data_IF_733925324772
#
_entry.id   IF_733925324772
#
_cell.length_a   1.000
_cell.length_b   1.000
_cell.length_c   1.000
_cell.angle_alpha   90.00
_cell.angle_beta   90.00
_cell.angle_gamma   90.00
#
_symmetry.space_group_name_H-M   'P 1'
#
loop_
_entity.id
_entity.type
_entity.pdbx_description
1 polymer ?
#
# COMPACT_ATOMS: atom_id res chain seq x y z
N UNK A 1 19.37 -14.66 28.94
CA UNK A 1 19.19 -15.29 27.39
C UNK A 1 18.95 -13.66 26.43
N UNK A 2 20.30 -13.47 25.84
CA UNK A 2 20.79 -12.72 25.02
C UNK A 2 20.17 -12.57 23.34
N UNK A 3 20.03 -11.34 23.17
CA UNK A 3 20.12 -11.14 21.36
C UNK A 3 18.43 -10.86 20.73
N UNK A 4 18.23 -9.45 21.08
CA UNK A 4 17.64 -8.95 20.12
C UNK A 4 17.84 -7.45 20.24
N UNK A 5 18.91 -6.74 19.86
CA UNK A 5 19.15 -5.31 19.54
C UNK A 5 18.68 -5.15 17.68
N UNK A 6 18.72 -3.97 17.25
CA UNK A 6 18.48 -3.60 16.05
C UNK A 6 17.47 -3.42 15.64
N UNK A 7 16.86 -2.63 15.30
CA UNK A 7 15.45 -1.87 14.69
C UNK A 7 14.66 -0.47 14.63
N UNK A 8 16.21 0.06 14.44
CA UNK A 8 15.40 1.64 14.69
C UNK A 8 15.36 1.79 12.97
N UNK A 9 14.16 0.95 12.65
CA UNK A 9 13.19 0.93 11.14
C UNK A 9 12.76 2.23 11.00
N UNK A 10 12.85 3.35 10.15
CA UNK A 10 12.59 4.20 9.97
C UNK A 10 11.14 3.94 9.82
N UNK A 11 10.21 4.79 11.07
CA UNK A 11 9.05 5.07 11.30
C UNK A 11 7.57 4.26 9.89
N UNK A 12 7.43 3.62 9.90
CA UNK A 12 6.99 2.73 8.88
C UNK A 12 7.42 1.33 8.42
N UNK A 13 5.90 0.45 8.19
CA UNK A 13 5.77 -1.01 8.02
C UNK A 13 5.96 -1.10 6.61
N UNK A 14 6.53 -1.98 6.00
CA UNK A 14 6.92 -2.94 4.49
C UNK A 14 6.34 -4.63 4.73
N UNK A 15 5.34 -4.67 3.81
CA UNK A 15 4.57 -5.87 3.43
C UNK A 15 4.26 -6.28 2.26
N UNK A 16 3.82 -6.99 1.60
CA UNK A 16 3.39 -7.64 0.60
C UNK A 16 1.99 -8.64 0.57
N UNK A 17 1.42 -7.76 -0.22
CA UNK A 17 -0.26 -8.68 -0.39
C UNK A 17 0.20 -10.13 -0.50
N UNK A 18 -0.84 -11.02 0.46
CA UNK A 18 -0.61 -12.65 -0.20
C UNK A 18 -1.51 -12.96 -1.44
N UNK A 19 -1.67 -14.10 -1.71
CA UNK A 19 -2.14 -14.73 -2.66
C UNK A 19 -3.64 -14.32 -2.73
N UNK A 20 -4.45 -13.98 -2.02
CA UNK A 20 -5.76 -12.78 -2.08
C UNK A 20 -5.66 -11.73 -2.61
N UNK A 21 -4.45 -10.96 -2.16
CA UNK A 21 -4.91 -9.77 -2.39
C UNK A 21 -4.41 -8.79 -1.42
N UNK A 22 -4.65 -9.50 -0.23
CA UNK A 22 -4.73 -9.08 1.09
C UNK A 22 -3.40 -8.81 1.84
N UNK A 23 -3.65 -7.35 2.68
CA UNK A 23 -2.10 -7.34 3.53
C UNK A 23 -2.81 -6.20 4.63
N UNK A 24 -1.77 -6.48 5.79
CA UNK A 24 -2.04 -5.85 7.03
C UNK A 24 -0.60 -5.08 7.25
N UNK A 25 -1.14 -4.05 7.27
CA UNK A 25 0.10 -2.81 7.48
C UNK A 25 -0.14 -2.32 8.77
N UNK A 26 0.83 -2.23 10.05
CA UNK A 26 0.84 -1.87 11.07
C UNK A 26 1.77 -0.71 11.39
N UNK A 27 1.61 0.61 11.84
CA UNK A 27 2.01 1.71 12.16
C UNK A 27 2.41 1.87 13.80
N UNK A 28 3.68 2.16 14.38
CA UNK A 28 3.74 1.90 15.25
C UNK A 28 3.00 3.52 16.74
N UNK A 29 2.10 3.87 15.87
CA UNK A 29 1.06 4.90 16.33
C UNK A 29 0.03 5.37 15.33
N UNK A 30 -1.25 5.23 15.97
CA UNK A 30 -1.92 6.14 14.89
C UNK A 30 -1.51 7.72 14.46
N UNK A 31 -1.78 8.30 13.06
CA UNK A 31 -1.69 9.55 12.72
C UNK A 31 -2.40 10.47 13.75
N UNK A 32 -1.73 11.45 14.61
CA UNK A 32 -1.99 12.52 15.35
C UNK A 32 -2.52 13.85 14.52
N UNK A 33 -3.18 14.44 15.25
CA UNK A 33 -3.64 15.51 14.34
C UNK A 33 -2.55 16.32 13.83
N UNK A 34 -2.23 16.26 12.85
CA UNK A 34 -1.38 17.45 11.36
C UNK A 34 -0.40 16.02 10.83
N UNK A 35 0.03 14.95 11.69
CA UNK A 35 0.24 13.46 10.82
C UNK A 35 -0.78 13.20 9.76
N UNK A 36 -0.25 12.57 8.77
CA UNK A 36 -1.00 11.83 7.42
C UNK A 36 -0.36 10.62 7.30
N UNK A 37 -0.83 9.21 7.47
CA UNK A 37 -0.42 8.38 6.78
C UNK A 37 -0.24 7.86 5.63
N UNK A 38 0.82 7.59 4.71
CA UNK A 38 1.29 7.55 3.06
C UNK A 38 1.47 6.08 3.01
N UNK A 39 0.54 5.49 2.33
CA UNK A 39 0.78 4.03 1.83
C UNK A 39 2.11 4.60 0.47
N UNK A 40 3.09 3.94 0.22
CA UNK A 40 4.09 3.46 -1.01
C UNK A 40 3.67 2.39 -1.09
N UNK A 41 3.47 2.19 -2.83
CA UNK A 41 2.86 0.93 -3.25
C UNK A 41 3.73 1.14 -4.67
N UNK A 42 4.71 0.18 -4.52
CA UNK A 42 5.53 -0.50 -5.60
C UNK A 42 4.88 -1.01 -5.98
N UNK A 43 4.82 -0.42 -7.80
CA UNK A 43 3.79 -1.07 -9.13
C UNK A 43 5.18 -1.57 -9.71
N UNK A 44 5.05 -2.70 -9.81
CA UNK A 44 5.62 -3.69 -10.81
C UNK A 44 4.77 -3.59 -12.62
N UNK A 45 5.54 -5.07 -12.93
CA UNK A 45 4.65 -4.99 -14.46
C UNK A 45 3.42 -5.24 -14.60
N UNK A 46 2.79 -3.62 -15.00
CA UNK A 46 1.38 -4.05 -15.35
C UNK A 46 1.57 -3.95 -16.70
N UNK A 47 0.18 -5.01 -17.08
CA UNK A 47 -0.39 -4.63 -18.40
C UNK A 47 -1.72 -3.68 -18.49
N UNK A 48 -1.36 -3.09 -20.09
CA UNK A 48 -2.08 -1.85 -20.71
C UNK A 48 -3.45 -1.88 -19.84
N UNK A 49 -3.78 -1.15 -19.74
CA UNK A 49 -5.58 -0.50 -19.17
C UNK A 49 -5.46 -1.49 -18.28
N UNK A 50 -4.46 -1.95 -17.23
CA UNK A 50 -4.74 -2.71 -15.74
C UNK A 50 -4.44 -1.11 -14.68
N UNK A 51 -5.36 -1.39 -13.42
CA UNK A 51 -5.01 -0.33 -12.58
C UNK A 51 -5.23 -1.42 -11.20
N UNK A 52 -4.33 -0.77 -10.50
CA UNK A 52 -4.68 -1.24 -8.66
C UNK A 52 -5.89 -0.86 -8.09
N UNK A 53 -6.38 -1.18 -7.72
CA UNK A 53 -7.42 -0.43 -6.63
C UNK A 53 -7.28 -1.11 -5.67
N UNK A 54 -6.67 -0.46 -4.88
CA UNK A 54 -6.94 -0.20 -2.88
C UNK A 54 -7.58 0.21 -1.98
N UNK A 55 -8.21 -0.98 -1.55
CA UNK A 55 -9.45 -0.67 -0.59
C UNK A 55 -8.89 -1.41 0.51
N UNK A 56 -9.66 -1.18 1.65
CA UNK A 56 -9.53 -1.38 2.98
C UNK A 56 -10.28 -2.44 3.21
N UNK A 57 -9.66 -3.44 3.88
CA UNK A 57 -10.77 -4.56 4.31
C UNK A 57 -12.19 -4.41 4.66
N UNK A 58 -12.44 -3.56 5.25
CA UNK A 58 -14.04 -2.88 5.35
C UNK A 58 -14.44 -2.69 3.75
N UNK A 59 -13.70 -2.76 2.73
CA UNK A 59 -14.06 -2.48 1.48
C UNK A 59 -14.29 -1.05 0.68
N UNK A 60 -13.50 -0.33 2.18
CA UNK A 60 -13.99 1.71 1.67
C UNK A 60 -12.43 1.48 0.86
N UNK A 61 -12.90 2.25 -0.25
CA UNK A 61 -11.34 2.71 -1.49
C UNK A 61 -10.66 3.78 -1.04
N UNK A 62 -9.42 3.43 -0.44
CA UNK A 62 -8.74 4.81 -0.25
C UNK A 62 -7.86 5.10 -1.17
N UNK A 63 -7.96 4.23 -2.38
CA UNK A 63 -7.03 4.84 -3.68
C UNK A 63 -7.12 3.82 -4.68
N UNK A 64 -6.10 4.71 -6.36
CA UNK A 64 -6.24 3.41 -7.11
C UNK A 64 -4.71 3.94 -7.84
N UNK A 65 -3.97 2.63 -7.57
CA UNK A 65 -2.26 3.24 -8.47
C UNK A 65 -2.60 2.50 -9.53
N UNK A 66 -2.74 3.67 -10.86
CA UNK A 66 -2.61 3.40 -12.51
C UNK A 66 -1.06 3.16 -12.67
N UNK A 67 -0.54 2.70 -13.90
CA UNK A 67 0.68 2.80 -14.35
C UNK A 67 0.52 4.06 -15.16
N UNK A 68 0.46 5.56 -14.86
CA UNK A 68 0.91 6.40 -15.74
C UNK A 68 2.07 6.85 -15.97
N UNK A 69 2.22 6.53 -17.33
CA UNK A 69 3.66 6.84 -18.17
C UNK A 69 3.84 5.96 -19.31
N UNK A 70 4.44 6.58 -19.87
CA UNK A 70 5.05 6.40 -21.42
C UNK A 70 6.18 5.30 -21.38
N UNK A 71 6.69 4.39 -20.18
CA UNK A 71 8.13 3.95 -20.23
C UNK A 71 7.11 2.18 -20.33
N UNK A 72 7.06 1.70 -21.59
CA UNK A 72 7.11 0.25 -22.04
C UNK A 72 8.06 -0.53 -20.99
N UNK A 73 7.41 -1.50 -20.17
CA UNK A 73 8.32 -2.61 -19.68
C UNK A 73 9.52 -2.18 -18.64
N UNK A 74 9.16 -1.25 -18.11
CA UNK A 74 9.76 -0.52 -16.99
C UNK A 74 8.29 -0.28 -15.81
N UNK A 75 8.94 -1.14 -14.43
CA UNK A 75 7.84 -1.16 -13.66
C UNK A 75 7.17 0.04 -13.34
N UNK A 76 5.74 0.46 -12.83
CA UNK A 76 5.38 1.38 -12.80
C UNK A 76 5.66 2.41 -12.06
N UNK A 77 6.21 2.41 -10.79
CA UNK A 77 7.17 3.23 -9.77
C UNK A 77 6.56 2.74 -8.42
N UNK A 78 6.91 3.78 -7.69
CA UNK A 78 6.28 3.91 -6.44
C UNK A 78 5.15 4.79 -6.74
N UNK A 79 4.27 4.49 -6.19
CA UNK A 79 2.43 5.23 -6.31
C UNK A 79 2.35 5.74 -4.78
N UNK A 80 2.34 6.87 -4.16
CA UNK A 80 1.94 7.61 -3.29
C UNK A 80 0.33 7.77 -2.53
N UNK A 81 -0.43 7.17 -2.03
CA UNK A 81 -1.24 6.60 -1.78
C UNK A 81 -2.07 7.54 -0.08
N UNK A 82 -2.31 9.09 -0.04
CA UNK A 82 -2.73 9.36 1.16
C UNK A 82 -3.85 8.15 2.02
N UNK A 83 -3.36 7.63 3.26
CA UNK A 83 -4.41 7.06 3.97
C UNK A 83 -4.82 8.09 4.90
N UNK A 84 -6.74 7.51 4.72
CA UNK A 84 -7.54 8.46 5.63
C UNK A 84 -7.24 7.80 6.94
N UNK A 85 -7.73 8.96 8.46
CA UNK A 85 -7.15 8.11 9.35
C UNK A 85 -8.63 7.12 10.01
N UNK A 86 -9.44 7.51 9.18
CA UNK A 86 -10.67 6.20 9.48
C UNK A 86 -10.58 5.27 8.44
N UNK A 87 -9.52 4.90 8.16
CA UNK A 87 -9.15 3.48 7.23
C UNK A 87 -8.30 2.68 8.39
N UNK A 88 -7.72 3.71 9.33
CA UNK A 88 -6.75 3.15 10.31
C UNK A 88 -7.60 2.27 11.55
N UNK A 89 -7.57 1.00 12.11
CA UNK A 89 -8.23 0.22 12.82
C UNK A 89 -7.03 0.19 14.23
N UNK A 90 -6.73 1.15 15.00
CA UNK A 90 -5.73 0.83 16.46
C UNK A 90 -4.21 0.52 15.70
N UNK A 91 -3.73 1.66 14.79
CA UNK A 91 -2.95 1.68 14.32
C UNK A 91 -2.58 0.82 13.20
N UNK A 92 -3.57 0.06 12.87
CA UNK A 92 -3.17 -1.12 11.93
C UNK A 92 -4.47 -0.91 10.45
N UNK A 93 -4.13 -0.86 9.28
CA UNK A 93 -4.47 -0.82 8.08
C UNK A 93 -4.05 -2.14 7.52
N UNK A 94 -5.44 -2.89 7.35
CA UNK A 94 -5.51 -3.71 6.35
C UNK A 94 -6.61 -3.41 5.06
N UNK A 95 -5.65 -3.60 3.96
CA UNK A 95 -5.29 -3.29 2.82
C UNK A 95 -5.75 -5.04 1.64
N UNK A 96 -7.04 -4.31 0.66
CA UNK A 96 -6.83 -5.25 -0.74
C UNK A 96 -6.95 -4.29 -1.57
N UNK A 97 -5.68 -5.23 -2.72
CA UNK A 97 -5.86 -4.87 -3.39
C UNK A 97 -5.97 -5.90 -4.67
N UNK A 98 -6.67 -4.96 -5.75
CA UNK A 98 -6.98 -5.88 -7.15
C UNK A 98 -7.08 -5.47 -7.81
N UNK A 99 -6.64 -5.84 -8.90
CA UNK A 99 -6.40 -5.52 -10.28
C UNK A 99 -7.67 -5.68 -11.01
N UNK A 100 -8.05 -4.07 -11.61
CA UNK A 100 -9.64 -3.67 -12.34
C UNK A 100 -8.66 -3.98 -13.61
N UNK A 101 -9.43 -3.92 -14.62
CA UNK A 101 -9.06 -3.68 -16.06
C UNK A 101 -9.93 -3.94 -17.05
N UNK A 102 -10.60 -2.35 -17.94
CA UNK A 102 -11.50 -2.62 -18.88
C UNK A 102 -11.95 -3.25 -19.47
N UNK A 103 -13.07 -4.90 -19.05
CA UNK A 103 -13.74 -5.15 -19.71
C UNK A 103 -13.17 -7.20 -19.00
N UNK A 104 -12.23 -7.06 -18.09
CA UNK A 104 -11.99 -7.84 -16.73
C UNK A 104 -12.31 -8.44 -15.62
N UNK A 105 -12.86 -9.46 -15.25
CA UNK A 105 -13.14 -9.06 -13.96
C UNK A 105 -12.19 -8.65 -12.84
N UNK A 106 -12.41 -8.16 -11.79
CA UNK A 106 -10.78 -7.73 -10.54
C UNK A 106 -10.72 -8.91 -10.21
N UNK A 107 -8.87 -9.11 -10.37
CA UNK A 107 -7.91 -10.31 -9.51
C UNK A 107 -7.75 -9.80 -8.45
N UNK A 108 -6.85 -10.45 -7.65
CA UNK A 108 -6.15 -10.45 -6.77
C UNK A 108 -4.50 -9.91 -7.60
N UNK A 109 -3.23 -9.39 -7.03
CA UNK A 109 -2.20 -8.74 -7.71
C UNK A 109 -1.66 -10.08 -7.60
N UNK A 110 -0.53 -10.35 -8.14
CA UNK A 110 0.57 -10.98 -8.78
C UNK A 110 2.01 -10.32 -7.97
N UNK A 111 2.90 -10.73 -7.10
CA UNK A 111 4.26 -10.41 -7.01
C UNK A 111 4.86 -9.41 -7.72
N UNK A 112 4.83 -10.00 -9.14
CA UNK A 112 5.12 -9.16 -10.05
C UNK A 112 4.75 -7.99 -10.32
N UNK A 113 2.99 -7.95 -10.06
CA UNK A 113 2.49 -6.72 -10.17
C UNK A 113 2.53 -5.62 -9.08
N UNK A 114 2.39 -5.99 -7.74
CA UNK A 114 2.98 -5.53 -6.93
C UNK A 114 4.23 -5.65 -6.00
N UNK A 115 5.50 -4.98 -5.65
CA UNK A 115 6.26 -5.34 -5.38
C UNK A 115 6.20 -5.27 -4.07
N UNK A 116 6.11 -3.73 -3.45
CA UNK A 116 6.46 -3.82 -2.07
C UNK A 116 5.07 -2.56 -1.70
N UNK A 117 4.97 -3.00 -0.69
CA UNK A 117 3.73 -1.79 0.26
C UNK A 117 4.38 -1.68 1.43
N UNK A 118 4.78 -0.21 1.87
CA UNK A 118 4.93 0.70 2.93
C UNK A 118 4.15 1.62 3.00
N UNK A 119 4.27 1.28 4.50
CA UNK A 119 3.07 2.69 4.83
C UNK A 119 4.11 3.38 5.80
N UNK A 120 3.76 4.67 5.51
CA UNK A 120 4.70 5.42 6.96
C UNK A 120 3.76 6.75 7.27
N UNK A 121 4.35 7.68 8.18
CA UNK A 121 3.43 8.92 8.58
C UNK A 121 4.32 10.07 8.12
N UNK A 122 3.57 10.66 7.17
CA UNK A 122 4.55 11.93 7.14
C UNK A 122 3.78 13.45 7.98
N UNK A 123 3.94 13.75 8.47
CA UNK A 123 4.17 15.52 9.29
C UNK A 123 4.41 15.56 9.90
N UNK A 124 4.57 16.81 11.26
CA UNK A 124 5.55 16.42 12.18
C UNK A 124 3.74 16.84 13.42
N UNK A 125 4.20 16.19 14.49
CA UNK A 125 3.57 16.43 15.96
C UNK A 125 3.50 17.29 16.14
N UNK A 126 2.34 18.49 16.77
CA UNK A 126 2.54 19.73 17.13
C UNK A 126 3.68 19.75 18.20
#
# INVERSE_FOLDING_TARGET
MTGQPAGAASAGQSGRPDGTGETTLALPHPPRQGEVAILAVTLGVLTRGQTVEVTTADGEPIGTAAPFGPQRGQGAGTVTIPVPAGALRDGRLTLRLRITASGSPPRPPTAEEVGELRLSIIGQPP
#
